data_IF_981347116453
#
_entry.id   IF_981347116453
#
_cell.length_a   1.000
_cell.length_b   1.000
_cell.length_c   1.000
_cell.angle_alpha   90.00
_cell.angle_beta   90.00
_cell.angle_gamma   90.00
#
_symmetry.space_group_name_H-M   'P 1'
#
loop_
_entity.id
_entity.type
_entity.pdbx_description
1 polymer ?
#
# COMPACT_ATOMS: atom_id res chain seq x y z
N UNK A 1 48.49 21.88 -52.60
CA UNK A 1 47.08 21.34 -53.19
C UNK A 1 46.40 22.36 -52.55
N UNK A 2 45.71 22.80 -53.47
CA UNK A 2 44.20 23.69 -52.95
C UNK A 2 43.37 22.96 -53.11
N UNK A 3 42.63 23.01 -51.91
CA UNK A 3 41.78 21.92 -51.03
C UNK A 3 40.18 22.28 -52.17
N UNK A 4 39.52 21.24 -53.02
CA UNK A 4 38.90 21.13 -54.25
C UNK A 4 37.31 21.74 -53.54
N UNK A 5 37.46 21.35 -51.83
CA UNK A 5 35.93 22.04 -51.66
C UNK A 5 35.49 23.42 -51.05
N UNK A 6 36.58 24.18 -51.61
CA UNK A 6 36.63 25.82 -51.00
C UNK A 6 35.06 26.47 -51.80
N UNK A 7 34.98 26.14 -53.27
CA UNK A 7 34.37 26.73 -53.94
C UNK A 7 32.93 26.40 -53.71
N UNK A 8 32.70 25.00 -53.85
CA UNK A 8 31.42 24.32 -53.35
C UNK A 8 30.99 24.53 -52.30
N UNK A 9 31.47 25.67 -50.62
CA UNK A 9 30.92 25.64 -49.83
C UNK A 9 30.58 27.21 -50.03
N UNK A 10 31.53 27.83 -50.46
CA UNK A 10 30.94 29.19 -51.22
C UNK A 10 29.70 29.28 -51.97
N UNK A 11 29.64 28.50 -53.10
CA UNK A 11 28.51 28.25 -53.49
C UNK A 11 27.24 27.86 -52.90
N UNK A 12 27.24 27.00 -52.15
CA UNK A 12 26.51 26.62 -50.70
C UNK A 12 25.85 27.75 -49.74
N UNK A 13 26.75 28.40 -49.59
CA UNK A 13 26.47 29.96 -48.14
C UNK A 13 25.89 30.92 -49.70
N UNK A 14 26.71 31.14 -50.54
CA UNK A 14 25.79 31.70 -51.80
C UNK A 14 24.26 32.04 -51.66
N UNK A 15 24.20 30.59 -52.22
CA UNK A 15 22.54 29.87 -52.44
C UNK A 15 21.58 29.98 -50.97
N UNK A 16 22.19 30.11 -50.14
CA UNK A 16 21.54 30.05 -48.70
C UNK A 16 20.96 31.42 -48.49
N UNK A 17 21.97 32.14 -48.85
CA UNK A 17 21.59 33.82 -48.59
C UNK A 17 21.00 34.36 -49.25
N UNK A 18 20.94 33.97 -50.50
CA UNK A 18 20.00 34.17 -52.10
C UNK A 18 18.59 33.82 -51.92
N UNK A 19 18.64 32.71 -51.05
CA UNK A 19 16.83 32.17 -50.65
C UNK A 19 16.45 32.77 -49.54
N UNK A 20 17.39 33.24 -48.06
CA UNK A 20 16.71 34.14 -47.68
C UNK A 20 16.33 35.24 -47.77
N UNK A 21 17.44 36.36 -48.92
CA UNK A 21 16.69 37.55 -49.52
C UNK A 21 15.82 37.22 -50.57
N UNK A 22 15.43 36.76 -51.03
CA UNK A 22 14.30 36.82 -51.65
C UNK A 22 12.51 36.22 -51.26
N UNK A 23 13.18 35.30 -50.09
CA UNK A 23 11.94 34.85 -49.04
C UNK A 23 11.54 36.20 -48.47
N UNK A 24 12.24 37.61 -48.32
CA UNK A 24 11.53 38.66 -48.15
C UNK A 24 10.43 39.30 -48.73
N UNK A 25 10.50 39.37 -49.93
CA UNK A 25 9.73 40.09 -51.15
C UNK A 25 8.56 39.63 -51.29
N UNK A 26 6.94 39.43 -50.80
CA UNK A 26 6.77 39.55 -51.23
C UNK A 26 5.62 38.25 -51.94
N UNK A 27 5.67 37.14 -51.65
CA UNK A 27 4.90 36.46 -52.12
C UNK A 27 4.22 34.88 -51.18
N UNK A 28 3.79 35.49 -50.03
CA UNK A 28 3.26 34.52 -49.24
C UNK A 28 1.55 35.00 -48.82
N UNK A 29 1.32 35.44 -49.60
CA UNK A 29 -0.25 35.21 -49.79
C UNK A 29 -0.69 34.68 -49.97
N UNK A 30 -1.36 33.16 -49.34
CA UNK A 30 -1.74 31.89 -50.00
C UNK A 30 -1.54 30.24 -49.01
N UNK A 31 -0.63 30.26 -48.17
CA UNK A 31 -0.21 29.62 -47.37
C UNK A 31 -1.38 29.95 -46.04
N UNK A 32 -2.38 29.20 -46.02
CA UNK A 32 -2.96 28.79 -44.58
C UNK A 32 -1.85 28.80 -43.85
N UNK A 33 -1.57 29.25 -42.77
CA UNK A 33 -0.53 28.69 -41.67
C UNK A 33 -1.51 27.39 -41.27
N UNK A 34 -0.95 26.01 -41.33
CA UNK A 34 -1.54 24.65 -40.05
C UNK A 34 -1.56 25.57 -38.96
N UNK A 35 -2.50 26.06 -38.68
CA UNK A 35 -2.66 26.11 -36.96
C UNK A 35 -2.65 24.43 -36.75
N UNK A 36 -1.16 24.74 -36.20
CA UNK A 36 -1.17 23.48 -35.09
C UNK A 36 -2.35 23.68 -34.10
N UNK A 37 -3.56 23.51 -33.98
CA UNK A 37 -4.27 22.80 -33.28
C UNK A 37 -3.37 22.35 -32.23
N UNK A 38 -2.59 22.31 -31.21
CA UNK A 38 -2.36 21.85 -30.35
C UNK A 38 -3.68 21.86 -29.88
N UNK A 39 -4.59 20.52 -29.72
CA UNK A 39 -5.46 20.22 -28.82
C UNK A 39 -4.78 20.00 -27.98
N UNK A 40 -4.99 20.42 -26.74
CA UNK A 40 -4.62 20.63 -25.31
C UNK A 40 -5.89 19.56 -24.42
N UNK A 41 -5.76 18.66 -24.42
CA UNK A 41 -7.06 17.34 -24.11
C UNK A 41 -7.50 18.12 -22.98
N UNK A 42 -8.58 18.46 -22.81
CA UNK A 42 -8.85 19.46 -21.35
C UNK A 42 -8.77 18.53 -20.26
N UNK A 43 -8.36 19.37 -19.25
CA UNK A 43 -8.28 18.32 -17.67
C UNK A 43 -9.48 17.66 -17.22
N UNK A 44 -10.83 18.05 -18.07
CA UNK A 44 -11.66 17.43 -17.77
C UNK A 44 -12.04 15.91 -18.62
N UNK A 45 -11.43 15.61 -19.63
CA UNK A 45 -11.55 14.81 -20.53
C UNK A 45 -10.34 13.50 -19.85
N UNK A 46 -8.72 14.43 -19.22
CA UNK A 46 -8.27 13.62 -19.05
C UNK A 46 -8.57 12.94 -17.63
N UNK A 47 -9.23 13.51 -16.83
CA UNK A 47 -10.07 13.47 -15.11
C UNK A 47 -11.20 12.14 -15.89
N UNK A 48 -11.49 12.02 -17.12
CA UNK A 48 -12.51 11.17 -17.74
C UNK A 48 -11.85 9.68 -17.45
N UNK A 49 -11.18 10.08 -18.77
CA UNK A 49 -10.25 8.37 -18.79
C UNK A 49 -9.64 7.80 -17.79
N UNK A 50 -8.94 8.86 -16.45
CA UNK A 50 -9.43 8.18 -15.40
C UNK A 50 -9.64 7.23 -14.63
N UNK A 51 -11.22 7.87 -14.72
CA UNK A 51 -12.34 7.01 -13.75
C UNK A 51 -12.76 5.77 -14.95
N UNK A 52 -12.88 6.13 -16.55
CA UNK A 52 -13.15 4.94 -17.49
C UNK A 52 -12.15 3.79 -16.77
N UNK A 53 -10.26 4.28 -17.12
CA UNK A 53 -9.70 2.87 -16.32
C UNK A 53 -10.05 2.34 -15.25
N UNK A 54 -10.23 3.49 -13.78
CA UNK A 54 -10.61 2.86 -12.57
C UNK A 54 -11.57 1.90 -13.08
N UNK A 55 -12.72 2.59 -13.36
CA UNK A 55 -14.23 1.29 -13.73
C UNK A 55 -14.07 0.16 -14.56
N UNK A 56 -12.86 0.21 -15.42
CA UNK A 56 -12.40 -1.25 -16.11
C UNK A 56 -11.44 -2.34 -15.56
N UNK A 57 -10.85 -2.06 -14.65
CA UNK A 57 -9.99 -2.64 -14.08
C UNK A 57 -9.57 -2.81 -12.69
N UNK A 58 -10.63 -2.04 -12.23
CA UNK A 58 -10.55 -2.11 -10.47
C UNK A 58 -11.84 -1.84 -9.64
N UNK A 59 -13.06 -1.80 -10.18
CA UNK A 59 -14.47 -1.87 -9.64
C UNK A 59 -14.91 -3.62 -9.62
N UNK A 60 -15.60 -3.83 -8.98
CA UNK A 60 -16.66 -4.89 -8.66
C UNK A 60 -18.03 -4.27 -9.39
N UNK A 61 -18.56 -6.04 -9.78
CA UNK A 61 -19.71 -5.85 -9.69
C UNK A 61 -20.37 -5.46 -8.85
N UNK A 62 -21.03 -4.64 -9.37
CA UNK A 62 -22.39 -2.92 -8.71
C UNK A 62 -21.74 -2.34 -7.89
N UNK A 63 -20.42 -1.52 -8.51
CA UNK A 63 -19.97 -0.45 -8.31
C UNK A 63 -19.61 0.07 -9.70
N UNK A 64 -19.83 1.54 -9.18
CA UNK A 64 -19.93 2.34 -10.47
C UNK A 64 -18.99 3.83 -9.95
N UNK A 65 -18.38 4.31 -10.24
CA UNK A 65 -17.53 5.92 -10.82
C UNK A 65 -17.75 6.75 -11.04
N UNK A 66 -18.01 8.31 -10.95
CA UNK A 66 -18.18 8.85 -11.48
C UNK A 66 -17.64 10.29 -11.59
N UNK A 67 -16.82 10.91 -12.50
CA UNK A 67 -16.40 11.94 -12.20
C UNK A 67 -17.31 13.12 -11.29
N UNK A 68 -16.21 13.71 -10.22
CA UNK A 68 -17.24 14.97 -9.32
C UNK A 68 -16.80 16.49 -9.96
N UNK A 69 -15.05 16.42 -9.53
CA UNK A 69 -14.55 17.35 -9.77
C UNK A 69 -13.21 17.35 -10.21
N UNK A 70 -11.90 18.35 -10.88
CA UNK A 70 -11.15 18.30 -12.02
C UNK A 70 -10.23 19.43 -11.25
N UNK A 71 -9.26 19.73 -10.71
CA UNK A 71 -8.87 21.14 -9.76
C UNK A 71 -6.76 20.53 -10.47
N UNK A 72 -6.17 21.66 -11.00
CA UNK A 72 -4.72 21.73 -11.53
C UNK A 72 -4.34 22.17 -10.04
N UNK A 73 -3.43 21.57 -9.67
CA UNK A 73 -2.49 21.54 -8.21
C UNK A 73 -0.62 21.22 -8.49
N UNK A 74 0.13 21.58 -8.21
CA UNK A 74 1.60 21.76 -7.99
C UNK A 74 1.96 20.53 -9.07
N UNK A 75 1.35 21.07 -10.99
CA UNK A 75 1.55 20.82 -11.68
C UNK A 75 1.05 19.39 -12.06
N UNK A 76 -0.34 18.85 -11.25
CA UNK A 76 -0.87 18.03 -11.03
C UNK A 76 -2.43 17.92 -11.61
N UNK A 77 -3.45 16.82 -11.55
CA UNK A 77 -4.82 16.96 -11.76
C UNK A 77 -4.84 16.37 -10.70
N UNK A 78 -5.28 17.10 -9.39
CA UNK A 78 -6.50 16.32 -8.81
C UNK A 78 -7.81 16.25 -8.92
N UNK A 79 -7.92 14.85 -9.02
CA UNK A 79 -9.46 14.74 -9.55
C UNK A 79 -10.25 13.37 -8.58
N UNK A 80 -11.51 14.50 -8.11
CA UNK A 80 -12.15 13.81 -7.48
C UNK A 80 -13.49 13.01 -8.07
N UNK A 81 -13.28 11.37 -7.40
CA UNK A 81 -14.15 10.80 -8.14
C UNK A 81 -15.42 9.95 -7.14
N UNK A 82 -16.10 9.85 -7.41
CA UNK A 82 -17.46 9.18 -6.50
C UNK A 82 -17.21 7.74 -6.66
N UNK A 83 -17.49 7.22 -5.45
CA UNK A 83 -18.28 5.59 -6.11
C UNK A 83 -19.41 5.15 -5.32
N UNK A 84 -19.98 4.80 -6.13
CA UNK A 84 -21.60 4.57 -5.60
C UNK A 84 -21.76 3.38 -5.50
N UNK A 85 -22.19 2.46 -4.72
CA UNK A 85 -22.88 1.18 -3.91
C UNK A 85 -24.12 0.87 -3.69
N UNK A 86 -24.34 -0.15 -3.40
CA UNK A 86 -24.93 -0.58 -2.49
C UNK A 86 -25.69 0.14 -0.87
N UNK A 87 -24.45 -0.05 -0.63
CA UNK A 87 -24.28 -0.06 0.55
C UNK A 87 -23.77 1.92 0.80
N UNK A 88 -24.19 2.54 -0.04
CA UNK A 88 -23.31 3.88 -0.49
C UNK A 88 -22.51 4.68 -1.19
N UNK A 89 -22.84 6.11 -1.14
CA UNK A 89 -21.67 6.61 -1.76
C UNK A 89 -20.28 6.88 -1.41
N UNK A 90 -19.16 6.72 -1.85
CA UNK A 90 -17.81 7.38 -1.63
C UNK A 90 -17.23 8.56 -2.35
N UNK A 91 -16.11 8.91 -1.30
CA UNK A 91 -15.43 9.86 -2.70
C UNK A 91 -13.92 9.37 -2.22
N UNK A 92 -13.10 9.52 -3.04
CA UNK A 92 -11.53 8.97 -3.39
C UNK A 92 -11.19 10.19 -3.82
N UNK A 93 -9.72 10.45 -3.92
CA UNK A 93 -9.16 11.45 -4.91
C UNK A 93 -8.03 10.33 -5.40
N UNK A 94 -7.84 11.36 -6.65
CA UNK A 94 -6.55 10.50 -7.39
C UNK A 94 -6.08 12.06 -8.00
N UNK A 95 -4.68 11.58 -8.55
CA UNK A 95 -3.56 13.05 -9.05
C UNK A 95 -3.28 12.27 -10.25
N UNK A 96 -3.01 13.01 -11.20
CA UNK A 96 -3.16 12.47 -12.29
C UNK A 96 -1.79 13.36 -13.62
N UNK A 97 -1.15 13.00 -14.04
CA UNK A 97 0.54 13.84 -14.81
C UNK A 97 -0.90 14.42 -16.08
N UNK A 98 -0.53 15.81 -16.20
CA UNK A 98 -1.11 16.88 -17.13
C UNK A 98 -1.44 16.19 -18.35
N UNK A 99 -0.71 15.15 -18.87
CA UNK A 99 -0.63 14.58 -20.35
C UNK A 99 -1.25 13.23 -19.58
N UNK A 100 -2.05 13.33 -18.74
CA UNK A 100 -3.10 12.19 -18.43
C UNK A 100 -2.72 10.44 -18.75
N UNK A 101 -0.87 10.61 -18.79
CA UNK A 101 0.06 8.82 -19.02
C UNK A 101 -0.22 8.33 -17.56
N UNK A 102 -0.35 8.98 -16.33
CA UNK A 102 0.03 8.57 -15.11
C UNK A 102 -0.80 8.74 -14.62
N UNK A 103 -1.34 7.79 -13.13
CA UNK A 103 -2.53 7.92 -12.35
C UNK A 103 -1.42 7.28 -10.93
N UNK A 104 -1.71 8.54 -9.78
CA UNK A 104 -1.21 8.12 -8.52
C UNK A 104 -2.35 8.39 -7.33
N UNK A 105 -2.49 7.33 -6.92
CA UNK A 105 -3.21 7.07 -5.84
C UNK A 105 -3.45 8.14 -4.27
N UNK A 106 -1.89 8.87 -4.61
CA UNK A 106 -1.66 10.33 -3.16
C UNK A 106 -0.58 10.50 -3.94
N UNK A 107 -0.62 12.04 -3.48
CA UNK A 107 0.17 13.16 -3.90
C UNK A 107 0.99 13.92 -2.18
N UNK A 108 1.74 13.78 -1.76
CA UNK A 108 2.29 14.97 -0.76
C UNK A 108 2.80 16.54 -1.75
N UNK A 109 2.68 16.87 -1.40
CA UNK A 109 3.38 18.53 -1.89
C UNK A 109 4.79 18.89 -0.60
N UNK A 110 5.52 18.56 -1.74
CA UNK A 110 7.25 18.73 -1.15
C UNK A 110 7.40 20.14 -0.40
N UNK A 111 6.92 20.87 -1.05
CA UNK A 111 6.92 22.69 -0.64
C UNK A 111 5.84 22.62 0.38
N UNK A 112 4.83 22.07 1.09
CA UNK A 112 4.22 21.87 2.10
C UNK A 112 5.52 21.76 3.29
N UNK A 113 5.91 23.03 4.29
CA UNK A 113 6.56 23.17 5.27
C UNK A 113 5.48 21.83 6.18
N UNK A 114 5.72 20.31 6.56
CA UNK A 114 5.24 20.11 7.62
C UNK A 114 4.85 20.86 8.00
N UNK A 115 3.69 21.64 8.38
CA UNK A 115 3.03 22.66 8.89
C UNK A 115 3.29 21.69 11.00
N UNK A 116 4.16 22.44 11.17
CA UNK A 116 4.88 21.77 12.43
C UNK A 116 3.91 20.52 13.09
N UNK A 117 4.02 19.69 12.96
CA UNK A 117 3.85 18.47 12.82
C UNK A 117 5.44 18.02 13.53
N UNK A 118 5.65 18.86 14.67
CA UNK A 118 6.91 18.57 15.43
C UNK A 118 6.71 16.95 15.27
N UNK A 119 7.97 16.02 14.61
CA UNK A 119 7.83 14.62 14.71
C UNK A 119 7.88 14.96 16.23
N UNK A 120 6.88 13.90 16.54
CA UNK A 120 6.69 13.15 18.44
C UNK A 120 7.87 12.49 18.57
N UNK A 121 8.46 12.76 19.77
CA UNK A 121 9.89 11.69 19.95
C UNK A 121 8.99 10.78 20.42
N UNK A 122 9.62 9.25 20.23
CA UNK A 122 8.99 8.12 21.01
C UNK A 122 8.84 7.89 22.17
N UNK A 123 9.23 8.97 23.21
CA UNK A 123 8.84 9.53 24.32
C UNK A 123 7.57 9.96 24.31
N UNK A 124 7.14 10.85 23.72
CA UNK A 124 5.71 11.68 23.56
C UNK A 124 4.71 11.12 22.91
N UNK A 125 5.60 10.28 22.15
CA UNK A 125 4.02 9.00 21.38
C UNK A 125 3.89 8.05 22.24
N UNK A 126 5.02 7.60 23.16
CA UNK A 126 4.77 6.45 24.33
C UNK A 126 3.40 7.38 25.49
N UNK A 127 4.07 8.53 25.43
CA UNK A 127 3.00 8.97 26.47
C UNK A 127 1.59 9.21 26.11
N UNK A 128 0.82 9.55 25.42
CA UNK A 128 -0.24 9.80 24.40
C UNK A 128 -0.86 8.09 24.27
N UNK A 129 0.16 7.06 24.22
CA UNK A 129 -1.24 5.81 24.28
C UNK A 129 -1.70 5.51 25.58
N UNK A 130 -2.44 4.96 25.28
CA UNK A 130 -3.91 4.01 26.37
C UNK A 130 -2.80 2.70 27.17
N UNK A 131 -2.62 3.08 28.49
CA UNK A 131 -1.98 2.10 28.90
C UNK A 131 -3.00 0.87 29.92
N UNK A 132 -2.41 -0.48 29.89
CA UNK A 132 -3.32 -1.44 30.64
C UNK A 132 -2.08 -2.63 31.52
N UNK A 133 -2.40 -2.93 32.50
CA UNK A 133 -1.69 -4.24 33.18
C UNK A 133 -1.11 -5.08 32.34
N UNK A 134 -2.22 -5.87 31.22
CA UNK A 134 -2.14 -6.38 30.48
C UNK A 134 -2.03 -5.84 28.23
N UNK A 135 -0.90 -5.47 28.27
CA UNK A 135 -1.11 -4.67 26.68
C UNK A 135 -1.19 -5.25 25.91
N UNK A 136 -2.45 -4.96 24.75
CA UNK A 136 -2.55 -5.93 23.73
C UNK A 136 -2.28 -5.33 22.52
N UNK A 137 -1.04 -5.87 21.17
CA UNK A 137 -1.28 -5.62 20.00
C UNK A 137 -1.95 -6.35 18.96
N UNK A 138 -2.99 -5.84 18.62
CA UNK A 138 -3.24 -6.46 17.13
C UNK A 138 -3.13 -5.97 15.73
N UNK A 139 -2.52 -6.17 14.53
CA UNK A 139 -2.24 -6.43 13.64
C UNK A 139 -3.04 -6.83 12.49
N UNK A 140 -3.84 -5.96 11.51
CA UNK A 140 -4.66 -6.17 10.50
C UNK A 140 -3.88 -6.43 9.48
N UNK A 141 -4.04 -7.85 8.76
CA UNK A 141 -2.88 -7.79 7.79
C UNK A 141 -3.69 -8.68 6.50
N UNK A 142 -3.33 -8.92 5.46
CA UNK A 142 -3.58 -9.79 4.55
C UNK A 142 -1.99 -10.24 3.84
N UNK A 143 -2.79 -11.83 3.83
CA UNK A 143 -1.23 -12.85 3.63
C UNK A 143 -0.22 -12.33 2.65
N UNK A 144 -0.91 -11.95 1.02
CA UNK A 144 0.12 -11.48 0.27
C UNK A 144 0.27 -10.26 -0.21
N UNK A 145 -0.40 -9.26 0.72
CA UNK A 145 0.06 -7.81 0.53
C UNK A 145 1.31 -7.90 0.75
N UNK A 146 2.20 -6.92 0.49
CA UNK A 146 3.80 -6.41 0.59
C UNK A 146 4.03 -6.06 1.90
N UNK A 147 3.32 -4.69 2.20
CA UNK A 147 3.18 -4.22 3.64
C UNK A 147 2.76 -5.37 4.35
N UNK A 148 1.42 -5.95 4.78
CA UNK A 148 1.56 -6.96 5.41
C UNK A 148 2.02 -7.81 5.65
N UNK A 149 2.57 -8.48 4.81
CA UNK A 149 3.87 -9.67 5.10
C UNK A 149 5.42 -8.91 5.37
N UNK A 150 5.83 -7.86 5.26
CA UNK A 150 6.41 -6.93 5.58
C UNK A 150 6.77 -6.94 7.13
N UNK A 151 5.20 -6.25 7.51
CA UNK A 151 4.85 -6.32 9.24
C UNK A 151 4.64 -7.66 9.87
N UNK A 152 4.28 -8.65 9.24
CA UNK A 152 4.35 -9.95 9.84
C UNK A 152 5.72 -10.64 10.01
N UNK A 153 6.74 -10.24 9.08
CA UNK A 153 7.89 -10.38 9.54
C UNK A 153 8.87 -9.52 10.54
N UNK A 154 8.66 -8.56 10.86
CA UNK A 154 8.85 -7.40 11.57
C UNK A 154 8.52 -8.47 13.19
N UNK A 155 7.19 -8.58 13.22
CA UNK A 155 6.49 -9.20 14.29
C UNK A 155 7.20 -10.73 14.68
N UNK A 156 7.55 -11.25 13.43
CA UNK A 156 8.43 -12.62 13.88
C UNK A 156 9.39 -12.67 14.29
N UNK A 157 10.46 -11.16 14.07
CA UNK A 157 11.53 -10.97 14.60
C UNK A 157 11.47 -10.69 15.60
N UNK A 158 10.50 -9.90 16.56
CA UNK A 158 9.74 -9.26 17.52
C UNK A 158 9.71 -10.64 18.85
N UNK A 159 9.21 -11.16 18.28
CA UNK A 159 9.01 -13.30 18.86
C UNK A 159 9.84 -13.74 19.39
N UNK A 160 10.81 -13.86 17.91
CA UNK A 160 11.95 -14.43 18.08
C UNK A 160 12.98 -13.74 19.03
N UNK A 161 13.48 -12.71 19.03
CA UNK A 161 14.10 -11.66 20.10
C UNK A 161 13.72 -11.32 21.38
N UNK A 162 12.27 -11.58 21.68
CA UNK A 162 11.68 -11.03 22.84
C UNK A 162 10.45 -11.84 22.67
N UNK A 163 10.69 -13.64 23.20
CA UNK A 163 9.48 -14.32 23.40
C UNK A 163 8.39 -14.34 24.43
N UNK A 164 8.38 -13.52 24.99
CA UNK A 164 7.34 -13.12 26.40
C UNK A 164 6.47 -12.27 26.17
N UNK A 165 6.63 -11.51 24.93
CA UNK A 165 6.19 -10.45 23.85
C UNK A 165 4.83 -11.86 23.10
N UNK A 166 5.21 -12.57 22.85
CA UNK A 166 4.11 -13.41 21.97
C UNK A 166 3.18 -13.20 22.28
N UNK A 167 2.71 -13.50 23.53
CA UNK A 167 1.18 -13.52 24.46
C UNK A 167 0.53 -12.42 23.65
N UNK A 168 1.15 -10.80 23.77
CA UNK A 168 0.46 -9.82 23.79
C UNK A 168 0.52 -9.64 22.30
N UNK A 169 0.80 -10.38 21.17
CA UNK A 169 0.67 -9.49 19.59
C UNK A 169 -0.10 -11.05 19.19
N UNK A 170 -1.46 -10.48 18.82
CA UNK A 170 -2.46 -10.94 17.90
C UNK A 170 -1.98 -10.35 16.41
N UNK A 171 -2.22 -11.51 15.75
CA UNK A 171 -1.84 -10.84 14.21
C UNK A 171 -3.31 -11.48 13.62
N UNK A 172 -3.91 -10.57 13.24
CA UNK A 172 -5.64 -10.87 12.40
C UNK A 172 -5.70 -10.34 10.89
N UNK A 173 -6.91 -11.00 10.30
CA UNK A 173 -6.85 -10.85 8.98
C UNK A 173 -7.64 -10.02 8.64
N UNK A 174 -7.38 -9.65 7.40
CA UNK A 174 -8.87 -8.90 6.56
C UNK A 174 -9.76 -9.59 5.77
N UNK A 175 -10.80 -9.38 5.80
CA UNK A 175 -11.60 -9.95 4.82
C UNK A 175 -12.80 -9.60 4.87
N UNK A 176 -14.01 -10.93 4.31
CA UNK A 176 -15.46 -11.11 4.45
C UNK A 176 -15.69 -12.30 4.36
N UNK A 177 -16.84 -12.56 4.34
CA UNK A 177 -17.85 -13.95 4.42
C UNK A 177 -18.85 -13.71 3.47
N UNK A 178 -18.53 -14.43 2.32
CA UNK A 178 -19.93 -14.61 0.78
C UNK A 178 -19.78 -16.17 0.63
N UNK A 179 -21.49 -16.35 1.14
CA UNK A 179 -22.06 -17.47 0.88
C UNK A 179 -21.22 -18.60 1.35
N UNK A 180 -20.67 -18.33 2.62
CA UNK A 180 -19.56 -19.53 3.88
C UNK A 180 -18.73 -19.77 3.02
N UNK A 181 -18.03 -18.41 2.48
CA UNK A 181 -16.52 -18.78 1.83
C UNK A 181 -15.74 -17.53 2.40
N UNK A 182 -14.09 -17.60 2.47
CA UNK A 182 -13.74 -16.33 2.82
C UNK A 182 -12.95 -15.82 1.38
N UNK A 183 -13.27 -14.32 1.10
CA UNK A 183 -13.11 -13.59 0.34
C UNK A 183 -11.74 -12.68 0.82
N UNK A 184 -11.00 -12.63 -0.19
CA UNK A 184 -9.67 -11.57 0.26
C UNK A 184 -9.06 -10.48 -0.81
N UNK A 185 -8.96 -9.24 -0.54
CA UNK A 185 -8.47 -8.38 -1.34
C UNK A 185 -7.83 -8.81 -2.74
N UNK A 186 -6.92 -9.90 -2.58
CA UNK A 186 -5.77 -10.19 -4.05
C UNK A 186 -6.57 -11.52 -4.27
N UNK A 187 -7.66 -11.85 -4.06
CA UNK A 187 -8.49 -13.22 -4.55
C UNK A 187 -8.31 -14.82 -3.54
N UNK A 188 -8.44 -15.51 -4.09
CA UNK A 188 -8.79 -17.21 -3.57
C UNK A 188 -7.87 -17.79 -2.56
N UNK A 189 -6.61 -17.53 -3.77
CA UNK A 189 -5.15 -17.44 -3.28
C UNK A 189 -4.86 -17.24 -1.75
N UNK A 190 -5.08 -15.85 -1.68
CA UNK A 190 -5.09 -14.64 0.05
C UNK A 190 -6.03 -15.43 0.52
N UNK A 191 -7.21 -15.59 0.21
CA UNK A 191 -8.30 -15.92 1.21
C UNK A 191 -8.07 -17.10 2.00
N UNK A 192 -7.54 -17.76 0.64
CA UNK A 192 -7.10 -19.70 1.39
C UNK A 192 -5.89 -19.42 2.69
N UNK A 193 -4.72 -18.61 1.72
CA UNK A 193 -3.85 -18.51 2.99
C UNK A 193 -4.29 -18.07 4.01
N UNK A 194 -5.11 -16.62 4.45
CA UNK A 194 -5.57 -16.21 5.36
C UNK A 194 -6.25 -17.27 6.40
N UNK A 195 -6.96 -17.87 6.20
CA UNK A 195 -7.76 -18.81 6.74
C UNK A 195 -6.93 -20.14 6.99
N UNK A 196 -6.07 -20.52 6.83
CA UNK A 196 -4.64 -21.35 6.99
C UNK A 196 -3.98 -20.46 8.39
N UNK A 197 -3.79 -19.46 8.06
CA UNK A 197 -3.16 -18.80 9.27
C UNK A 197 -3.92 -18.88 10.11
N UNK A 198 -5.00 -18.33 10.53
CA UNK A 198 -5.93 -18.19 11.04
C UNK A 198 -6.29 -19.56 11.95
N UNK A 199 -6.66 -20.12 11.39
CA UNK A 199 -6.48 -21.68 12.02
C UNK A 199 -4.94 -22.40 12.36
N UNK A 200 -3.86 -21.97 12.30
CA UNK A 200 -2.72 -22.58 12.90
C UNK A 200 -2.89 -21.47 14.34
N UNK A 201 -2.80 -20.46 14.11
CA UNK A 201 -3.08 -19.25 15.19
C UNK A 201 -3.96 -19.59 16.34
N UNK A 202 -4.83 -20.19 15.75
CA UNK A 202 -6.18 -20.58 16.87
C UNK A 202 -5.88 -21.93 17.24
N UNK A 203 -5.43 -22.95 17.00
CA UNK A 203 -5.76 -24.17 17.28
C UNK A 203 -4.09 -24.45 17.02
N UNK A 204 -2.92 -24.32 16.78
CA UNK A 204 -1.52 -24.33 17.03
C UNK A 204 -0.43 -23.53 16.99
N UNK A 205 -0.60 -22.64 18.30
CA UNK A 205 -0.02 -21.51 18.21
C UNK A 205 1.50 -21.43 18.29
N UNK A 206 1.87 -22.84 18.78
CA UNK A 206 3.38 -22.91 19.00
C UNK A 206 3.99 -23.00 17.71
N UNK A 207 3.09 -23.60 16.67
CA UNK A 207 3.73 -23.40 15.37
C UNK A 207 3.52 -21.99 14.85
N UNK A 208 2.54 -21.20 14.92
CA UNK A 208 2.18 -19.88 14.33
C UNK A 208 3.29 -19.03 14.09
N UNK A 209 4.27 -18.80 14.54
CA UNK A 209 5.22 -17.84 15.01
C UNK A 209 6.40 -18.43 13.64
N UNK A 210 6.61 -19.82 13.45
CA UNK A 210 7.46 -20.58 12.65
C UNK A 210 6.88 -20.82 11.31
N UNK A 211 5.59 -20.46 11.31
CA UNK A 211 5.00 -20.59 10.13
C UNK A 211 4.90 -19.28 9.54
N UNK A 212 4.69 -18.29 10.27
CA UNK A 212 4.64 -17.16 9.56
C UNK A 212 5.76 -16.58 8.91
N UNK A 213 7.19 -17.20 9.57
CA UNK A 213 8.53 -16.66 9.54
C UNK A 213 8.99 -17.35 8.48
N UNK A 214 8.58 -18.68 8.33
CA UNK A 214 8.92 -19.31 7.07
C UNK A 214 8.07 -18.85 5.71
N UNK A 215 6.79 -18.34 5.86
CA UNK A 215 6.15 -17.89 4.94
C UNK A 215 6.38 -16.63 4.18
N UNK A 216 7.04 -15.83 5.25
CA UNK A 216 7.25 -14.73 4.06
C UNK A 216 8.51 -14.97 3.46
N UNK A 217 9.19 -15.61 3.74
CA UNK A 217 10.49 -15.87 2.92
C UNK A 217 10.78 -16.78 1.73
N UNK A 218 9.31 -17.88 1.76
CA UNK A 218 9.37 -18.69 0.82
C UNK A 218 7.91 -18.68 -0.07
N UNK A 219 6.95 -17.99 0.29
CA UNK A 219 5.42 -17.94 -0.29
C UNK A 219 5.24 -19.53 -0.38
N UNK A 220 5.84 -20.62 0.20
CA UNK A 220 5.18 -22.02 -0.55
C UNK A 220 4.61 -22.35 1.13
N UNK A 221 3.31 -22.39 1.30
CA UNK A 221 2.61 -22.78 2.16
C UNK A 221 3.46 -24.36 2.33
N UNK A 222 2.83 -25.26 1.59
CA UNK A 222 3.25 -26.46 1.95
C UNK A 222 4.59 -27.02 2.46
N UNK A 223 5.65 -26.08 2.32
CA UNK A 223 6.92 -26.44 2.58
C UNK A 223 6.92 -25.78 4.06
N UNK A 224 6.00 -24.88 4.30
CA UNK A 224 6.32 -23.90 5.35
C UNK A 224 5.61 -25.08 7.04
N UNK A 225 4.80 -25.97 6.47
CA UNK A 225 3.60 -26.64 7.42
C UNK A 225 4.74 -27.32 7.94
N UNK A 226 5.37 -28.12 7.10
CA UNK A 226 6.76 -29.26 7.52
C UNK A 226 7.81 -28.49 8.65
N UNK A 227 7.96 -27.41 7.51
CA UNK A 227 8.95 -26.17 8.47
C UNK A 227 8.64 -26.14 10.14
N UNK A 228 7.37 -25.63 9.96
CA UNK A 228 6.86 -25.10 11.23
C UNK A 228 6.52 -26.31 12.15
N UNK A 229 6.50 -27.53 11.89
CA UNK A 229 5.85 -28.69 12.58
C UNK A 229 4.04 -28.48 13.13
N UNK A 230 3.62 -28.20 11.89
CA UNK A 230 2.15 -28.08 11.69
C UNK A 230 1.34 -29.08 11.54
N UNK A 231 0.56 -30.02 12.26
CA UNK A 231 -0.27 -30.78 12.19
C UNK A 231 -1.67 -30.79 11.43
N UNK A 232 -1.31 -31.43 9.91
CA UNK A 232 -1.72 -31.16 8.82
C UNK A 232 -3.23 -31.84 8.88
N UNK A 233 -3.35 -32.62 9.62
CA UNK A 233 -4.74 -33.17 9.76
C UNK A 233 -5.26 -32.13 10.39
N UNK A 234 -5.08 -31.81 12.10
CA UNK A 234 -5.98 -30.58 12.80
C UNK A 234 -6.39 -29.37 12.15
N UNK A 235 -4.98 -28.69 10.97
CA UNK A 235 -5.16 -27.92 10.19
C UNK A 235 -6.25 -28.44 9.19
N UNK A 236 -6.37 -29.59 8.39
CA UNK A 236 -7.33 -29.88 7.48
C UNK A 236 -8.80 -30.16 7.90
N UNK A 237 -8.93 -30.33 9.50
CA UNK A 237 -10.17 -30.14 10.05
C UNK A 237 -10.77 -28.74 10.34
N UNK A 238 -9.50 -27.86 10.73
CA UNK A 238 -10.46 -27.11 10.87
C UNK A 238 -10.50 -25.71 9.52
N UNK A 239 -9.54 -26.06 8.39
CA UNK A 239 -9.91 -25.71 7.12
C UNK A 239 -11.47 -25.81 6.49
N UNK A 240 -12.05 -27.59 7.05
CA UNK A 240 -13.27 -28.27 6.57
C UNK A 240 -14.12 -28.03 6.97
N UNK A 241 -14.11 -27.46 8.52
CA UNK A 241 -15.18 -27.36 9.25
C UNK A 241 -15.58 -25.78 9.34
N UNK A 242 -16.68 -25.51 8.63
CA UNK A 242 -17.24 -24.32 8.63
C UNK A 242 -17.46 -23.48 9.50
N UNK A 243 -18.04 -24.30 10.99
CA UNK A 243 -17.83 -24.07 12.48
C UNK A 243 -17.02 -23.53 12.92
N UNK A 244 -15.47 -23.60 12.70
CA UNK A 244 -14.47 -23.29 13.37
C UNK A 244 -13.51 -22.58 12.77
N UNK A 245 -13.01 -22.91 11.53
CA UNK A 245 -12.11 -21.83 10.56
C UNK A 245 -12.51 -20.92 9.71
N UNK A 246 -13.98 -20.58 9.36
CA UNK A 246 -15.12 -20.00 9.04
C UNK A 246 -15.66 -18.99 10.20
N UNK A 247 -15.89 -19.20 11.65
CA UNK A 247 -16.10 -18.67 12.74
C UNK A 247 -14.49 -17.73 13.05
N UNK A 248 -13.75 -18.04 13.49
CA UNK A 248 -12.30 -17.56 13.68
C UNK A 248 -12.04 -16.97 12.62
N UNK A 249 -12.11 -16.59 11.62
CA UNK A 249 -11.89 -15.64 9.84
C UNK A 249 -13.31 -14.44 10.42
N UNK A 250 -15.05 -14.93 11.01
CA UNK A 250 -15.49 -14.11 10.56
C UNK A 250 -15.43 -13.41 12.13
N UNK A 251 -14.59 -13.45 13.48
CA UNK A 251 -13.63 -12.91 14.52
C UNK A 251 -13.31 -12.11 13.94
N UNK A 252 -11.87 -12.38 13.23
CA UNK A 252 -11.20 -11.35 12.70
C UNK A 252 -12.10 -10.66 12.09
N UNK A 253 -12.20 -10.52 11.15
CA UNK A 253 -13.21 -9.78 10.09
C UNK A 253 -14.33 -8.33 10.54
N UNK A 254 -15.29 -8.73 11.95
CA UNK A 254 -15.31 -8.16 12.87
C UNK A 254 -14.77 -7.18 13.36
N UNK A 255 -13.88 -7.85 13.93
CA UNK A 255 -12.45 -6.61 14.95
C UNK A 255 -12.12 -6.10 13.80
N UNK A 256 -11.52 -6.01 12.17
CA UNK A 256 -11.47 -5.32 11.12
C UNK A 256 -12.32 -4.37 10.79
N UNK A 257 -13.42 -4.37 11.05
CA UNK A 257 -14.57 -3.67 10.60
C UNK A 257 -14.93 -2.62 11.68
N UNK A 258 -14.85 -2.93 13.36
CA UNK A 258 -14.62 -2.42 13.92
C UNK A 258 -13.93 -1.57 13.81
N UNK A 259 -12.52 -1.75 13.74
CA UNK A 259 -11.53 -0.76 14.00
C UNK A 259 -10.94 0.08 12.70
N UNK A 260 -11.89 -0.44 11.61
CA UNK A 260 -12.26 0.57 10.31
C UNK A 260 -10.45 -0.09 9.14
N UNK A 261 -10.03 -1.34 10.20
CA UNK A 261 -9.02 -1.40 9.26
C UNK A 261 -8.99 -2.39 7.69
N UNK A 262 -9.21 -0.86 7.06
CA UNK A 262 -9.05 -1.44 5.50
C UNK A 262 -8.06 -1.62 4.42
N UNK A 263 -6.52 -1.42 5.37
CA UNK A 263 -5.50 -2.00 4.68
C UNK A 263 -4.55 -2.56 5.65
N UNK A 264 -4.17 -2.76 4.89
CA UNK A 264 -3.36 -4.38 5.25
C UNK A 264 -1.37 -3.55 5.46
N UNK A 265 -0.52 -3.08 6.87
CA UNK A 265 -1.11 -3.50 8.11
C UNK A 265 -2.15 -2.23 8.63
N UNK A 266 -2.88 -2.82 9.53
CA UNK A 266 -3.13 -1.87 10.27
C UNK A 266 -3.00 -2.29 12.33
N UNK A 267 -2.77 -1.37 12.87
CA UNK A 267 -2.00 -1.20 14.18
C UNK A 267 -3.37 -1.13 15.08
N UNK A 268 -3.45 -1.79 15.90
CA UNK A 268 -4.41 -1.20 16.94
C UNK A 268 -3.71 -1.75 18.18
N UNK A 269 -3.24 -0.73 19.33
CA UNK A 269 -2.65 -1.29 20.92
C UNK A 269 -3.65 -0.69 21.60
N UNK A 270 -3.77 -1.46 22.36
CA UNK A 270 -4.82 -1.29 23.84
C UNK A 270 -6.45 -1.01 22.90
N UNK A 271 -6.65 -1.38 22.02
CA UNK A 271 -8.24 -0.59 21.64
C UNK A 271 -7.91 0.55 20.86
N UNK A 272 -6.61 1.36 20.60
CA UNK A 272 -6.96 2.42 19.83
C UNK A 272 -5.79 2.52 18.43
N UNK A 273 -5.74 2.75 17.24
CA UNK A 273 -5.30 2.79 16.28
C UNK A 273 -4.19 3.34 16.52
N UNK A 274 -3.12 2.85 16.22
CA UNK A 274 -1.67 3.48 16.15
C UNK A 274 -1.03 2.99 15.04
N UNK A 275 0.00 4.19 14.89
CA UNK A 275 1.18 3.90 13.90
C UNK A 275 2.97 3.35 14.58
N UNK A 276 3.12 2.80 14.09
CA UNK A 276 4.90 2.42 13.70
C UNK A 276 6.12 3.23 13.60
N UNK A 277 5.04 4.48 12.75
CA UNK A 277 6.56 5.37 12.18
C UNK A 277 6.30 6.15 13.27
N UNK A 278 5.52 6.78 14.36
CA UNK A 278 5.34 7.28 15.50
C UNK A 278 6.68 7.11 16.65
N UNK A 279 7.53 5.51 16.14
CA UNK A 279 7.86 4.42 17.73
C UNK A 279 9.54 4.48 16.28
N UNK A 280 9.84 5.14 15.16
CA UNK A 280 10.86 4.79 14.26
C UNK A 280 10.38 3.66 12.78
N UNK A 281 9.37 3.45 12.67
CA UNK A 281 8.75 2.89 11.58
C UNK A 281 8.91 1.48 11.33
N UNK A 282 8.52 0.98 10.36
CA UNK A 282 8.69 -0.79 10.62
C UNK A 282 9.95 -1.29 10.55
N UNK A 283 9.89 -1.57 11.87
CA UNK A 283 11.17 -2.28 12.08
C UNK A 283 11.07 -3.27 13.56
N UNK A 284 11.86 -4.23 14.08
CA UNK A 284 11.83 -4.81 15.03
C UNK A 284 11.68 -4.23 16.43
N UNK A 285 12.53 -3.18 16.44
CA UNK A 285 12.41 -2.03 17.62
C UNK A 285 11.52 -1.25 17.52
N UNK A 286 11.16 -0.35 16.86
CA UNK A 286 10.24 0.38 16.86
C UNK A 286 8.90 -0.16 17.45
N UNK A 287 8.27 -1.25 16.39
CA UNK A 287 7.26 -2.11 16.95
C UNK A 287 6.95 -2.81 18.58
N UNK A 288 8.44 -3.25 18.80
CA UNK A 288 8.44 -3.85 20.30
C UNK A 288 8.16 -2.51 21.25
N UNK A 289 9.19 -1.37 20.98
CA UNK A 289 8.59 0.05 21.71
C UNK A 289 7.39 0.27 21.63
N UNK A 290 6.69 0.53 20.60
CA UNK A 290 5.49 0.71 20.81
C UNK A 290 4.56 -0.46 21.60
N UNK A 291 4.71 -1.98 21.18
CA UNK A 291 3.70 -2.68 22.51
C UNK A 291 4.32 -2.74 23.53
N UNK A 292 5.48 -2.36 24.06
CA UNK A 292 5.88 -2.14 25.52
C UNK A 292 5.34 -0.63 26.00
N UNK A 293 5.11 0.13 25.44
CA UNK A 293 4.31 1.87 25.59
C UNK A 293 3.07 1.98 26.09
N UNK A 294 2.45 0.33 25.80
CA UNK A 294 1.19 0.18 25.73
C UNK A 294 1.03 -0.44 27.19
N UNK A 295 1.90 -0.55 28.71
CA UNK A 295 1.90 -1.21 29.12
C UNK A 295 1.91 -0.40 30.42
N UNK A 296 0.95 -0.58 31.42
CA UNK A 296 1.16 0.64 32.82
C UNK A 296 2.05 0.33 33.18
N UNK A 297 2.89 -1.16 33.74
CA UNK A 297 4.30 -1.63 34.05
C UNK A 297 4.94 -2.19 33.06
N UNK A 298 5.91 -1.82 32.08
CA UNK A 298 6.56 -2.69 31.51
C UNK A 298 7.71 -3.62 32.20
N UNK A 299 7.28 -4.77 31.00
CA UNK A 299 7.74 -6.07 31.69
C UNK A 299 9.45 -5.71 31.37
N UNK A 300 10.36 -6.80 32.01
CA UNK A 300 11.19 -6.83 32.34
C UNK A 300 12.15 -6.86 30.77
N UNK A 301 11.86 -7.86 29.98
CA UNK A 301 11.91 -8.23 28.77
C UNK A 301 12.02 -6.82 27.63
N UNK A 302 11.24 -5.68 27.92
CA UNK A 302 11.25 -4.70 26.98
C UNK A 302 12.59 -3.91 27.11
N UNK A 303 13.54 -4.27 27.61
CA UNK A 303 14.57 -3.55 28.07
C UNK A 303 15.56 -4.23 27.09
N UNK A 304 15.19 -5.33 26.32
CA UNK A 304 15.96 -5.99 25.07
C UNK A 304 16.14 -4.89 24.03
N UNK A 305 17.15 -5.29 23.28
CA UNK A 305 16.92 -4.47 22.04
C UNK A 305 17.14 -5.25 20.83
N UNK A 306 16.44 -4.50 19.65
CA UNK A 306 16.19 -5.30 18.77
C UNK A 306 16.80 -4.54 17.16
N UNK A 307 16.92 -5.01 16.32
CA UNK A 307 17.09 -4.73 14.75
C UNK A 307 16.72 -3.36 15.05
N UNK A 308 16.82 -2.12 14.07
CA UNK A 308 16.04 -1.37 13.83
C UNK A 308 16.35 -1.51 11.56
N UNK A 309 17.00 -2.57 11.61
CA UNK A 309 16.43 -2.84 9.83
C UNK A 309 15.51 -3.74 10.02
N UNK A 310 14.45 -3.17 9.00
CA UNK A 310 13.78 -3.86 8.70
C UNK A 310 14.43 -4.99 7.67
N UNK A 311 13.81 -6.10 8.32
CA UNK A 311 14.09 -7.52 7.55
C UNK A 311 13.08 -7.66 6.58
N UNK A 312 12.44 -7.89 5.44
CA UNK A 312 11.54 -8.54 4.42
C UNK A 312 11.70 -7.53 3.40
N UNK A 313 11.16 -8.90 2.35
CA UNK A 313 10.91 -8.12 1.04
C UNK A 313 10.05 -7.40 0.81
N UNK A 314 9.65 -6.26 1.07
CA UNK A 314 9.04 -5.39 0.07
C UNK A 314 9.08 -5.22 -1.64
N UNK A 315 8.57 -6.02 -2.73
CA UNK A 315 8.59 -6.28 -3.69
C UNK A 315 7.03 -5.79 -3.99
N UNK A 316 6.79 -4.65 -4.50
CA UNK A 316 5.34 -4.25 -5.03
C UNK A 316 4.47 -3.41 -3.67
N UNK A 317 3.52 -2.89 -3.91
CA UNK A 317 2.50 -2.11 -3.53
C UNK A 317 1.40 -2.98 -3.30
N UNK A 318 0.62 -2.87 -2.53
CA UNK A 318 -1.12 -3.18 -2.44
C UNK A 318 -2.06 -2.59 -3.39
#
# INVERSE_FOLDING_TARGET
MENPWKPACIALAALLVLSVLLGISGAYSGIANPSFYSSTVSKEAIAQKAVDFISANYLNAGVTAGLVNVTETNGVYKTVIRYSSSDGDQIAYVYLTRDGSLLFPSAYPLTARAGGAVKKTAEESCAALTRQDDAALEVFVVSYCPYGTQMQGVLADVVAGVPDLAEHITVRYIGQITNGTVQSMHGSTEAAENLRQICIREEQPEAYWKYVACFINSTSSSACLATAGVDTDRLGTCLSDLARGIRYAQDDFSRADGYSATGSPTLVLNGARVSEFDFGGRNPEAVKTLLCCGFLTQPGSCATRLSNVTTGRSQGGC
#
